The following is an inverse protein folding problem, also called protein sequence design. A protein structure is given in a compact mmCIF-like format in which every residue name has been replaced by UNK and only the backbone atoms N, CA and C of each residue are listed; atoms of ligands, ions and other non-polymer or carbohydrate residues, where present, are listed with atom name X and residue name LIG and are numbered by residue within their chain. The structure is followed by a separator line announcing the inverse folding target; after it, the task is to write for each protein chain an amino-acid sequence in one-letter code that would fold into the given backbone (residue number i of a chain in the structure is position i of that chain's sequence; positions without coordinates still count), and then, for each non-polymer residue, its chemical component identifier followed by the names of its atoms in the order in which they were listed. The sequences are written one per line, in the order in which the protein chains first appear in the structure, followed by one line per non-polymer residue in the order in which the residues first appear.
data_IF_888390625369
#
_entry.id   IF_888390625369
#
_cell.length_a   1.000
_cell.length_b   1.000
_cell.length_c   1.000
_cell.angle_alpha   90.00
_cell.angle_beta   90.00
_cell.angle_gamma   90.00
#
_symmetry.space_group_name_H-M   'P 1'
#
loop_
_entity.id
_entity.type
_entity.pdbx_description
1 polymer ?
#
# COMPACT_ATOMS: atom_id res chain seq x y z
N UNK A 1 19.59 -2.39 -1.03
CA UNK A 1 20.51 -2.93 -1.01
C UNK A 1 21.08 -2.74 -2.84
N UNK A 2 20.17 -3.56 -3.95
CA UNK A 2 20.42 -3.37 -5.01
C UNK A 2 21.34 -1.98 -5.82
N UNK A 3 21.38 -0.67 -5.06
CA UNK A 3 21.94 0.66 -5.76
C UNK A 3 23.06 0.30 -5.79
N UNK A 4 24.07 -0.78 -4.58
CA UNK A 4 24.93 -0.83 -3.88
C UNK A 4 25.84 -1.43 -5.82
N UNK A 5 25.25 -2.35 -6.50
CA UNK A 5 25.70 -3.07 -7.90
C UNK A 5 24.84 -2.28 -9.23
N UNK A 6 23.26 -1.13 -8.37
CA UNK A 6 23.35 -0.29 -9.86
C UNK A 6 23.06 0.90 -9.52
N UNK A 7 24.13 1.77 -10.01
CA UNK A 7 23.64 3.21 -9.22
C UNK A 7 22.67 3.79 -9.87
N UNK A 8 21.69 3.23 -10.79
CA UNK A 8 20.49 4.14 -11.26
C UNK A 8 19.41 3.68 -10.29
N UNK A 9 19.80 2.64 -8.93
CA UNK A 9 18.51 2.07 -8.34
C UNK A 9 18.27 2.98 -7.26
N UNK A 10 17.89 4.25 -7.05
CA UNK A 10 17.41 5.18 -6.11
C UNK A 10 15.92 5.29 -6.03
N UNK A 11 15.37 4.67 -6.73
CA UNK A 11 13.74 4.59 -6.67
C UNK A 11 13.47 4.28 -5.09
N UNK A 12 12.57 4.98 -4.68
CA UNK A 12 12.21 4.66 -3.43
C UNK A 12 11.13 3.87 -3.50
N UNK A 13 10.50 3.52 -1.90
CA UNK A 13 9.14 3.26 -1.93
C UNK A 13 7.88 3.91 -1.86
N UNK A 14 8.05 5.31 -1.69
CA UNK A 14 7.51 6.62 -2.38
C UNK A 14 7.00 6.67 -3.48
N UNK A 15 7.93 6.28 -4.35
CA UNK A 15 7.76 6.11 -5.64
C UNK A 15 7.28 5.26 -6.26
N UNK A 16 7.44 3.48 -5.89
CA UNK A 16 6.56 2.94 -5.82
C UNK A 16 5.58 2.98 -5.14
N UNK A 17 5.16 3.37 -4.85
CA UNK A 17 3.56 3.27 -3.98
C UNK A 17 2.58 4.64 -4.90
N UNK A 18 3.28 5.48 -5.22
CA UNK A 18 2.71 6.35 -5.84
C UNK A 18 2.52 5.98 -7.49
N UNK A 19 3.45 4.97 -8.19
CA UNK A 19 3.23 4.41 -9.35
C UNK A 19 2.34 3.38 -9.28
N UNK A 20 2.23 2.55 -7.95
CA UNK A 20 1.11 1.30 -7.73
C UNK A 20 -0.43 2.43 -8.00
N UNK A 21 -0.70 3.60 -6.66
CA UNK A 21 -1.62 3.93 -6.77
C UNK A 21 -2.31 4.44 -8.48
N UNK A 22 -1.43 4.89 -9.29
CA UNK A 22 -1.52 5.62 -10.84
C UNK A 22 -2.13 4.49 -11.79
N UNK A 23 -1.18 3.14 -11.39
CA UNK A 23 -1.59 1.82 -12.42
C UNK A 23 -3.30 1.35 -11.64
N UNK A 24 -3.46 1.50 -10.85
CA UNK A 24 -4.81 0.85 -10.32
C UNK A 24 -6.03 2.23 -10.72
N UNK A 25 -5.77 3.26 -10.55
CA UNK A 25 -6.81 4.10 -11.46
C UNK A 25 -6.67 4.17 -12.76
N UNK A 26 -5.85 3.28 -13.70
CA UNK A 26 -5.72 2.24 -14.79
C UNK A 26 -7.11 1.42 -14.97
N UNK A 27 -6.53 0.61 -14.01
CA UNK A 27 -6.91 -0.59 -13.64
C UNK A 27 -8.71 -0.34 -13.93
N UNK A 28 -9.04 0.49 -12.45
CA UNK A 28 -10.15 0.53 -12.48
C UNK A 28 -10.90 1.32 -13.69
N UNK A 29 -10.73 2.26 -14.35
CA UNK A 29 -10.82 2.71 -15.61
C UNK A 29 -11.30 1.73 -16.85
N UNK A 30 -9.86 0.61 -16.62
CA UNK A 30 -10.27 -0.24 -17.86
C UNK A 30 -11.53 -1.39 -17.40
N UNK A 31 -11.60 -1.38 -15.92
CA UNK A 31 -12.74 -2.38 -15.54
C UNK A 31 -14.14 -1.64 -15.58
N UNK A 32 -14.05 -0.50 -15.64
CA UNK A 32 -15.45 0.39 -16.06
C UNK A 32 -15.87 0.24 -17.32
N UNK A 33 -14.79 0.27 -17.89
CA UNK A 33 -14.47 -0.24 -19.33
C UNK A 33 -15.59 -1.12 -20.42
N UNK A 34 -15.50 -2.00 -19.19
CA UNK A 34 -15.45 -3.92 -19.55
C UNK A 34 -16.81 -3.79 -18.68
N UNK A 35 -17.48 -3.71 -18.37
CA UNK A 35 -18.79 -3.36 -18.06
C UNK A 35 -19.10 -3.55 -16.49
N UNK A 36 -17.93 -3.39 -15.26
CA UNK A 36 -17.88 -3.92 -14.15
C UNK A 36 -18.34 -2.40 -13.45
N UNK A 37 -19.16 -2.36 -12.82
CA UNK A 37 -19.91 -1.70 -11.71
C UNK A 37 -18.78 -1.28 -10.83
N UNK A 38 -17.93 -0.38 -10.71
CA UNK A 38 -16.93 0.48 -9.41
C UNK A 38 -17.51 1.57 -9.03
N UNK A 39 -18.02 1.82 -7.53
CA UNK A 39 -18.39 2.76 -6.80
C UNK A 39 -17.30 3.75 -7.12
N UNK A 40 -17.71 5.21 -6.58
CA UNK A 40 -16.75 6.34 -6.49
C UNK A 40 -15.66 5.97 -5.01
N UNK A 41 -16.58 5.10 -4.02
CA UNK A 41 -16.18 4.64 -2.68
C UNK A 41 -15.19 3.58 -2.75
N UNK A 42 -15.24 2.56 -3.41
CA UNK A 42 -14.76 1.53 -3.92
C UNK A 42 -13.56 1.80 -4.70
N UNK A 43 -13.66 2.73 -5.44
CA UNK A 43 -12.25 3.18 -6.49
C UNK A 43 -11.56 4.16 -4.94
N UNK A 44 -12.15 5.25 -4.63
CA UNK A 44 -10.97 5.72 -3.24
C UNK A 44 -10.63 4.60 -1.91
N UNK A 45 -11.20 3.99 -1.81
CA UNK A 45 -11.22 2.67 -1.20
C UNK A 45 -9.87 2.14 -1.63
N UNK A 46 -10.04 1.17 -2.88
CA UNK A 46 -8.53 0.59 -3.51
C UNK A 46 -7.26 1.35 -3.82
N UNK A 47 -7.68 3.05 -3.90
CA UNK A 47 -6.82 3.91 -4.30
C UNK A 47 -5.86 3.80 -3.08
N UNK A 48 -6.47 3.72 -1.95
CA UNK A 48 -5.94 4.48 -0.72
C UNK A 48 -5.03 3.00 -0.04
N UNK A 49 -5.80 1.83 -0.12
CA UNK A 49 -5.45 0.66 0.09
C UNK A 49 -4.28 0.10 -0.82
N UNK A 50 -3.56 0.65 -2.13
CA UNK A 50 -2.94 0.33 -2.80
C UNK A 50 -1.21 1.24 -2.48
N UNK A 51 -2.36 2.66 -1.85
CA UNK A 51 -1.23 3.98 -1.50
C UNK A 51 -0.50 2.91 -0.23
N UNK A 52 -1.15 2.64 0.45
CA UNK A 52 -0.59 2.19 1.98
C UNK A 52 -0.03 0.77 1.95
N UNK A 53 0.08 0.37 0.85
CA UNK A 53 0.12 -0.87 0.89
C UNK A 53 1.05 -1.64 1.27
N UNK A 54 2.13 -1.14 1.52
CA UNK A 54 3.79 -0.56 1.46
C UNK A 54 4.57 0.17 2.45
N UNK A 55 3.21 0.30 3.35
CA UNK A 55 3.51 1.44 4.74
C UNK A 55 4.61 0.96 5.66
N UNK A 56 4.13 -0.39 6.25
CA UNK A 56 5.07 -1.12 6.86
C UNK A 56 6.02 -1.22 6.95
N UNK A 57 6.89 -1.38 5.18
CA UNK A 57 7.84 -1.26 5.37
C UNK A 57 9.29 -0.35 6.43
N UNK A 58 9.85 -0.55 7.21
CA UNK A 58 11.32 -0.13 7.75
C UNK A 58 12.23 -0.06 6.63
N UNK A 59 13.39 0.80 7.23
CA UNK A 59 14.33 0.78 6.79
C UNK A 59 15.10 -1.02 6.47
N UNK A 60 15.72 -0.80 5.50
CA UNK A 60 16.26 -2.34 5.39
C UNK A 60 15.07 -3.23 5.18
N UNK A 61 13.50 -3.61 5.88
CA UNK A 61 12.63 -4.06 5.75
C UNK A 61 13.12 -5.65 5.63
N UNK A 62 13.35 -5.58 5.17
CA UNK A 62 13.78 -7.66 4.92
C UNK A 62 14.37 -8.20 5.87
N UNK A 63 15.72 -7.32 6.22
CA UNK A 63 17.26 -7.20 6.89
C UNK A 63 16.36 -7.11 8.51
N UNK A 64 15.52 -6.53 8.60
CA UNK A 64 15.03 -6.00 9.95
C UNK A 64 14.24 -6.92 10.51
N UNK A 65 13.40 -7.78 9.80
CA UNK A 65 12.12 -8.58 9.80
C UNK A 65 12.75 -9.51 10.38
N UNK A 66 14.11 -10.12 9.89
CA UNK A 66 14.28 -11.15 10.45
C UNK A 66 15.19 -11.41 11.68
N UNK A 67 15.99 -9.86 12.10
CA UNK A 67 16.76 -9.62 12.56
C UNK A 67 16.28 -9.06 14.50
N UNK A 68 15.17 -8.14 14.33
CA UNK A 68 15.15 -7.17 15.17
C UNK A 68 13.82 -7.90 15.20
N UNK A 69 12.70 -7.87 14.85
CA UNK A 69 11.68 -8.15 15.07
C UNK A 69 10.99 -9.53 15.00
N UNK A 70 11.47 -10.46 15.14
CA UNK A 70 10.70 -11.95 15.13
C UNK A 70 9.67 -11.94 14.96
N UNK A 71 8.73 -12.67 13.90
CA UNK A 71 7.22 -12.85 13.79
C UNK A 71 6.29 -11.76 13.71
N UNK A 72 7.11 -10.57 13.35
CA UNK A 72 5.94 -9.69 12.99
C UNK A 72 6.38 -9.32 11.46
N UNK A 73 4.98 -9.54 10.09
CA UNK A 73 5.68 -9.29 9.06
C UNK A 73 5.13 -7.67 8.73
N UNK A 74 5.98 -7.64 7.59
CA UNK A 74 5.52 -6.03 7.21
C UNK A 74 3.84 -5.38 6.97
N UNK A 75 3.27 -6.72 6.70
CA UNK A 75 1.72 -6.79 6.22
C UNK A 75 1.22 -6.28 7.86
N UNK A 76 1.63 -6.54 8.64
CA UNK A 76 0.53 -7.26 10.02
C UNK A 76 1.20 -5.09 10.47
N UNK A 77 2.28 -4.56 10.13
CA UNK A 77 2.54 -3.26 10.65
C UNK A 77 2.08 -2.33 9.07
N UNK A 78 1.80 -2.26 8.15
CA UNK A 78 1.05 -1.72 7.80
C UNK A 78 -0.51 -1.81 8.15
N UNK A 79 -0.85 -2.91 8.13
CA UNK A 79 -2.77 -3.34 9.09
C UNK A 79 -2.91 -2.01 10.27
N UNK A 80 -1.79 -2.11 11.02
CA UNK A 80 -1.55 -1.52 12.52
C UNK A 80 -1.39 0.08 12.11
N UNK A 81 -0.91 0.28 11.07
CA UNK A 81 -0.19 1.75 10.76
C UNK A 81 -1.66 2.59 10.21
N UNK A 82 -2.08 1.46 9.34
CA UNK A 82 -3.58 1.51 8.60
C UNK A 82 -4.67 2.34 9.66
N UNK A 83 -4.98 0.92 10.97
CA UNK A 83 -5.87 1.12 11.87
C UNK A 83 -5.83 2.85 12.31
N UNK A 84 -4.28 3.26 13.07
CA UNK A 84 -4.26 4.32 13.30
C UNK A 84 -4.24 5.29 12.68
N UNK A 85 -3.85 5.54 11.35
CA UNK A 85 -4.30 6.55 10.28
C UNK A 85 -6.27 6.55 10.63
N UNK A 86 -6.53 5.52 10.25
CA UNK A 86 -8.30 5.19 10.24
C UNK A 86 -8.60 5.94 11.55
N UNK A 87 -7.96 5.78 12.42
CA UNK A 87 -8.82 6.62 14.47
C UNK A 87 -8.01 8.23 13.91
N UNK A 88 -6.99 8.59 13.24
CA UNK A 88 -6.96 10.10 12.74
C UNK A 88 -7.76 10.33 11.97
N UNK A 89 -8.60 10.24 11.31
CA UNK A 89 -8.92 10.45 10.19
C UNK A 89 -10.60 10.01 10.41
N UNK A 90 -11.12 9.64 11.64
CA UNK A 90 -12.39 9.84 12.04
C UNK A 90 -13.04 8.12 11.08
N UNK A 91 -12.37 7.14 10.68
CA UNK A 91 -13.22 6.23 9.96
C UNK A 91 -13.08 5.65 9.02
N UNK A 92 -12.47 7.04 8.06
CA UNK A 92 -12.48 7.38 6.62
C UNK A 92 -11.66 6.81 5.39
N UNK A 93 -10.62 5.91 6.32
CA UNK A 93 -9.68 4.61 5.95
C UNK A 93 -10.29 3.19 6.33
N UNK A 94 -11.46 3.22 6.64
CA UNK A 94 -12.37 1.89 7.29
C UNK A 94 -12.65 0.67 5.85
N UNK A 95 -13.21 1.23 4.59
CA UNK A 95 -13.35 0.68 3.70
C UNK A 95 -11.96 -0.01 2.67
N UNK A 96 -11.13 1.07 3.02
CA UNK A 96 -9.80 0.60 2.48
C UNK A 96 -8.71 -0.27 3.29
N UNK A 97 -8.99 -0.54 4.35
CA UNK A 97 -8.89 -1.29 5.27
C UNK A 97 -9.42 -2.68 4.74
N UNK A 98 -11.26 -2.41 4.95
CA UNK A 98 -11.28 -3.71 4.74
C UNK A 98 -11.37 -4.63 2.95
N UNK A 99 -10.88 -3.60 2.18
CA UNK A 99 -10.27 -4.12 0.99
C UNK A 99 -8.94 -4.26 1.03
N UNK A 100 -7.62 -4.00 2.12
CA UNK A 100 -6.31 -5.01 2.16
C UNK A 100 -6.09 -6.06 3.26
N UNK A 101 -7.64 -6.49 3.64
CA UNK A 101 -7.63 -7.54 4.36
C UNK A 101 -8.28 -8.71 3.66
N UNK A 102 -8.85 -8.22 2.54
CA UNK A 102 -9.32 -9.58 2.01
C UNK A 102 -8.77 -10.28 0.83
#
# INVERSE_FOLDING_TARGET
LTYLVYPGAYHTRFHHAIGAMHLMGRAIYTLRQKGHDITPEEEQGVLVAILLHDIGHGPFSHALEHTLIPGVSHEALSLKIMEELNSEFDGLLTLAIDIFIN
#
